data_IF_018414127625
#
_entry.id   IF_018414127625
#
_cell.length_a   1.000
_cell.length_b   1.000
_cell.length_c   1.000
_cell.angle_alpha   90.00
_cell.angle_beta   90.00
_cell.angle_gamma   90.00
#
_symmetry.space_group_name_H-M   'P 1'
#
loop_
_entity.id
_entity.type
_entity.pdbx_description
1 polymer ?
#
# COMPACT_ATOMS: atom_id res chain seq x y z
N UNK A 1 1.57 -10.58 13.85
CA UNK A 1 1.00 -10.36 13.15
C UNK A 1 0.54 -11.28 11.51
N UNK A 2 -0.07 -11.68 10.72
CA UNK A 2 -0.29 -12.30 9.65
C UNK A 2 -0.67 -11.34 8.83
N UNK A 3 -0.87 -11.84 7.38
CA UNK A 3 -1.59 -10.31 6.30
C UNK A 3 -2.79 -10.66 6.44
N UNK A 4 -3.71 -11.74 6.77
CA UNK A 4 -4.77 -11.94 6.52
C UNK A 4 -5.32 -11.33 8.14
N UNK A 5 -4.83 -10.70 8.84
CA UNK A 5 -5.04 -9.91 9.59
C UNK A 5 -4.96 -8.67 10.16
N UNK A 6 -4.05 -7.87 8.85
CA UNK A 6 -3.65 -6.79 8.58
C UNK A 6 -4.44 -6.18 7.62
N UNK A 7 -5.18 -7.30 6.69
CA UNK A 7 -5.98 -7.03 5.95
C UNK A 7 -7.57 -6.63 6.52
N UNK A 8 -7.95 -7.33 7.54
CA UNK A 8 -9.02 -7.34 8.07
C UNK A 8 -8.91 -5.60 8.71
N UNK A 9 -7.99 -5.23 9.28
CA UNK A 9 -8.03 -3.96 10.18
C UNK A 9 -8.26 -2.96 9.20
N UNK A 10 -7.40 -2.79 7.97
CA UNK A 10 -7.25 -1.87 7.09
C UNK A 10 -9.42 -1.46 6.43
N UNK A 11 -8.84 -0.41 5.95
CA UNK A 11 -10.38 0.55 5.61
C UNK A 11 -10.38 0.21 4.45
N UNK A 12 -11.78 0.22 3.46
CA UNK A 12 -12.02 0.51 2.13
C UNK A 12 -10.67 0.78 1.31
N UNK A 13 -10.60 1.90 1.89
CA UNK A 13 -9.86 2.83 1.32
C UNK A 13 -8.17 2.11 1.49
N UNK A 14 -7.94 1.72 2.46
CA UNK A 14 -6.38 1.18 2.81
C UNK A 14 -6.54 0.03 1.19
N UNK A 15 -7.36 -1.06 1.89
CA UNK A 15 -7.36 -2.22 0.89
C UNK A 15 -7.57 -2.11 -0.69
N UNK A 16 -8.51 -0.97 -0.79
CA UNK A 16 -7.98 -0.55 -2.28
C UNK A 16 -6.57 0.05 -2.89
N UNK A 17 -6.05 0.25 -1.65
CA UNK A 17 -4.89 1.16 -1.99
C UNK A 17 -3.48 -0.37 -1.94
N UNK A 18 -4.13 -1.38 -1.22
CA UNK A 18 -3.28 -2.83 -1.41
C UNK A 18 -3.49 -3.49 -2.78
N UNK A 19 -4.78 -3.19 -3.15
CA UNK A 19 -5.06 -4.12 -4.51
C UNK A 19 -4.51 -3.54 -5.33
N UNK A 20 -4.45 -2.07 -5.73
CA UNK A 20 -4.03 -1.52 -6.68
C UNK A 20 -2.13 -2.38 -6.61
N UNK A 21 -1.35 -1.77 -5.66
CA UNK A 21 -0.53 -1.82 -5.54
C UNK A 21 0.23 -3.48 -5.96
N UNK A 22 -0.52 -4.37 -5.45
CA UNK A 22 -0.25 -5.65 -5.87
C UNK A 22 -0.35 -6.11 -7.67
N UNK A 23 -1.53 -5.36 -8.40
CA UNK A 23 -1.35 -5.27 -9.91
C UNK A 23 -0.10 -4.23 -10.41
N UNK A 24 0.37 -3.53 -9.51
CA UNK A 24 1.34 -2.55 -9.94
C UNK A 24 2.52 -2.36 -9.05
N UNK A 25 3.69 -2.85 -9.40
CA UNK A 25 4.99 -3.07 -7.92
C UNK A 25 5.61 -1.89 -8.20
N UNK A 26 5.35 -0.98 -9.14
CA UNK A 26 6.30 0.50 -9.05
C UNK A 26 5.24 1.29 -9.03
N UNK A 27 4.69 2.10 -8.26
CA UNK A 27 3.57 3.28 -8.39
C UNK A 27 3.87 4.39 -7.65
N UNK A 28 3.74 5.85 -8.10
CA UNK A 28 3.44 6.71 -7.27
C UNK A 28 2.34 7.32 -6.44
N UNK A 29 2.31 7.98 -5.59
CA UNK A 29 1.32 8.16 -5.02
C UNK A 29 0.17 9.03 -5.91
N UNK A 30 0.44 9.59 -6.98
CA UNK A 30 -0.35 10.13 -7.46
C UNK A 30 -1.11 9.16 -8.32
N UNK A 31 -0.49 8.29 -8.68
CA UNK A 31 -0.64 7.11 -9.71
C UNK A 31 -2.22 6.35 -8.74
N UNK A 32 -1.71 6.19 -7.50
CA UNK A 32 -2.53 5.34 -6.09
C UNK A 32 -3.44 6.36 -6.11
N UNK A 33 -3.54 7.54 -6.48
CA UNK A 33 -4.65 8.40 -5.97
C UNK A 33 -5.85 8.58 -7.16
N UNK A 34 -5.09 8.70 -8.35
CA UNK A 34 -6.27 8.30 -9.56
C UNK A 34 -6.63 7.07 -9.48
N UNK A 35 -5.69 6.23 -9.37
CA UNK A 35 -6.32 4.47 -9.80
C UNK A 35 -7.49 4.40 -8.32
N UNK A 36 -7.26 4.92 -7.35
CA UNK A 36 -8.16 4.49 -6.21
C UNK A 36 -9.40 5.66 -6.14
N UNK A 37 -9.59 6.75 -7.41
CA UNK A 37 -9.90 7.51 -6.53
C UNK A 37 -10.42 8.30 -5.82
N UNK A 38 -9.30 8.57 -4.80
CA UNK A 38 -8.79 8.93 -3.09
C UNK A 38 -8.04 10.33 -3.40
N UNK A 39 -8.54 11.14 -2.47
CA UNK A 39 -7.43 12.11 -2.64
C UNK A 39 -5.95 11.90 -1.96
N UNK A 40 -4.81 12.78 -2.71
CA UNK A 40 -3.60 12.53 -2.65
C UNK A 40 -3.36 12.86 -0.94
N UNK A 41 -3.89 13.72 0.11
CA UNK A 41 -3.23 13.43 1.30
C UNK A 41 -4.05 11.76 1.67
N UNK A 42 -5.07 11.56 1.35
CA UNK A 42 -5.78 9.97 2.25
C UNK A 42 -4.21 9.26 1.51
N UNK A 43 -4.09 9.11 0.45
CA UNK A 43 -3.42 8.28 -0.79
C UNK A 43 -1.92 8.28 0.68
N UNK A 44 -1.30 9.18 1.04
CA UNK A 44 -0.27 9.93 1.38
C UNK A 44 -0.47 9.43 3.04
N UNK A 45 -1.31 9.24 3.45
CA UNK A 45 -1.57 8.78 5.24
C UNK A 45 -1.72 7.00 5.26
N UNK A 46 -2.00 6.73 4.02
CA UNK A 46 -2.47 5.28 3.89
C UNK A 46 -1.04 4.94 3.71
N UNK A 47 -0.10 5.22 2.81
CA UNK A 47 0.92 4.86 2.64
C UNK A 47 2.08 4.60 3.83
N UNK A 48 2.12 6.17 4.55
CA UNK A 48 2.60 6.68 5.85
C UNK A 48 2.77 5.00 6.61
N UNK A 49 1.02 4.94 7.00
CA UNK A 49 0.92 3.90 7.73
C UNK A 49 1.19 2.38 7.17
N UNK A 50 1.32 2.06 5.95
CA UNK A 50 1.65 1.04 5.19
C UNK A 50 3.09 0.83 5.37
N UNK A 51 4.25 1.93 5.55
CA UNK A 51 5.59 1.75 5.42
C UNK A 51 5.91 1.86 6.65
N UNK A 52 5.23 2.15 7.83
CA UNK A 52 5.59 1.95 9.72
C UNK A 52 5.22 0.10 9.82
N UNK A 53 4.15 -0.15 9.38
CA UNK A 53 4.03 -1.28 9.57
C UNK A 53 4.78 -2.58 8.47
N UNK A 54 5.26 -1.95 7.74
CA UNK A 54 6.32 -2.46 6.87
C UNK A 54 5.69 -3.46 5.69
N UNK A 55 4.50 -3.01 5.70
CA UNK A 55 3.49 -3.66 4.36
C UNK A 55 3.77 -3.13 3.19
N UNK A 56 4.97 -1.71 3.02
CA UNK A 56 5.10 -1.13 1.62
C UNK A 56 6.43 -1.25 2.02
N UNK A 57 7.19 -0.53 0.70
CA UNK A 57 8.46 0.25 0.93
C UNK A 57 8.27 1.10 0.10
N UNK A 58 9.95 2.16 0.14
CA UNK A 58 9.92 3.21 -0.25
C UNK A 58 10.97 2.48 -1.48
N UNK A 59 10.70 3.23 -3.07
CA UNK A 59 11.70 2.49 -4.53
C UNK A 59 12.01 4.00 -4.56
N UNK A 60 12.52 3.75 -5.87
CA UNK A 60 13.82 5.23 -6.14
C UNK A 60 12.34 6.01 -7.14
N UNK A 61 12.73 6.87 -7.52
CA UNK A 61 11.73 7.87 -8.15
C UNK A 61 10.43 8.38 -7.48
N UNK A 62 10.29 7.94 -5.92
CA UNK A 62 8.96 8.23 -5.49
C UNK A 62 8.50 6.98 -5.61
N UNK A 63 8.57 6.20 -6.10
CA UNK A 63 7.50 4.67 -6.22
C UNK A 63 7.50 4.28 -5.27
N UNK A 64 5.78 3.25 -5.22
CA UNK A 64 6.72 2.47 -3.61
C UNK A 64 5.78 0.84 -4.02
N UNK A 65 6.12 0.02 -3.06
CA UNK A 65 6.08 -1.26 -3.46
C UNK A 65 5.43 -1.93 -2.72
N UNK A 66 4.53 -2.86 -2.28
CA UNK A 66 5.04 -3.79 -1.21
C UNK A 66 5.65 -4.56 -0.57
N UNK A 67 6.03 -4.57 0.61
CA UNK A 67 7.42 -5.60 0.67
C UNK A 67 7.60 -6.92 0.49
N UNK A 68 8.32 -7.78 -0.06
CA UNK A 68 8.46 -9.31 -0.32
C UNK A 68 7.50 -10.18 0.89
N UNK A 69 7.95 -9.39 1.91
CA UNK A 69 7.47 -10.17 3.33
C UNK A 69 5.83 -10.35 3.03
N UNK A 70 5.21 -9.12 2.83
CA UNK A 70 4.33 -8.86 3.29
C UNK A 70 3.07 -9.48 1.53
N UNK A 71 3.99 -9.57 0.71
CA UNK A 71 3.45 -10.26 -0.59
C UNK A 71 3.47 -11.33 -0.53
N UNK A 72 3.86 -12.44 0.29
CA UNK A 72 4.18 -13.88 0.74
C UNK A 72 3.64 -14.24 1.77
N UNK A 73 3.04 -13.55 2.35
CA UNK A 73 2.39 -13.91 3.73
C UNK A 73 3.84 -14.09 4.79
N UNK A 74 4.54 -14.08 4.95
CA UNK A 74 5.74 -14.06 5.92
C UNK A 74 5.87 -13.53 6.72
N UNK A 75 4.89 -12.44 7.14
CA UNK A 75 4.98 -11.95 8.26
C UNK A 75 4.68 -12.19 9.66
#
# INVERSE_FOLDING_TARGET
MNVKQIRENMTEAALSVESVMRGHPRITLQELSTACSISLPAVEFIIEQMLCMRVAQRGAFGRYTLTPEYQNGSF
#
